data_IF_774441397304
#
_entry.id   IF_774441397304
#
_cell.length_a   1.000
_cell.length_b   1.000
_cell.length_c   1.000
_cell.angle_alpha   90.00
_cell.angle_beta   90.00
_cell.angle_gamma   90.00
#
_symmetry.space_group_name_H-M   'P 1'
#
loop_
_entity.id
_entity.type
_entity.pdbx_description
1 polymer ?
#
# COMPACT_ATOMS: atom_id res chain seq x y z
N UNK A 1 -10.53 34.89 -2.02
CA UNK A 1 -9.97 33.75 -1.49
C UNK A 1 -10.32 32.24 -1.30
N UNK A 2 -11.10 32.47 -2.48
CA UNK A 2 -11.87 30.55 -2.58
C UNK A 2 -11.25 30.06 -3.95
N UNK A 3 -10.78 30.99 -4.46
CA UNK A 3 -9.83 30.37 -5.69
C UNK A 3 -8.49 30.01 -5.64
N UNK A 4 -7.92 30.64 -4.18
CA UNK A 4 -6.34 30.08 -3.95
C UNK A 4 -6.43 28.41 -3.32
N UNK A 5 -7.27 27.77 -2.57
CA UNK A 5 -7.65 27.00 -1.76
C UNK A 5 -7.84 25.82 -2.67
N UNK A 6 -8.34 26.11 -3.89
CA UNK A 6 -8.65 25.30 -5.01
C UNK A 6 -7.75 24.86 -6.12
N UNK A 7 -6.58 25.71 -5.90
CA UNK A 7 -5.17 25.90 -6.76
C UNK A 7 -4.06 24.76 -6.43
N UNK A 8 -4.46 25.06 -4.97
CA UNK A 8 -3.60 24.13 -4.25
C UNK A 8 -3.54 22.94 -3.78
N UNK A 9 -4.82 22.52 -3.65
CA UNK A 9 -5.72 21.63 -3.08
C UNK A 9 -5.15 20.66 -4.72
N UNK A 10 -5.18 21.30 -6.32
CA UNK A 10 -4.90 20.89 -7.46
C UNK A 10 -3.63 20.37 -7.80
N UNK A 11 -2.57 21.30 -7.16
CA UNK A 11 -1.20 20.95 -7.24
C UNK A 11 -1.08 20.00 -6.19
N UNK A 12 -1.61 19.97 -5.16
CA UNK A 12 -1.29 18.68 -4.09
C UNK A 12 -1.66 17.59 -4.61
N UNK A 13 -2.69 17.51 -4.72
CA UNK A 13 -3.19 15.98 -5.83
C UNK A 13 -2.20 15.74 -6.91
N UNK A 14 -2.11 16.83 -7.52
CA UNK A 14 -1.00 16.37 -8.96
C UNK A 14 0.65 16.37 -8.41
N UNK A 15 0.97 16.68 -6.91
CA UNK A 15 2.30 16.43 -6.32
C UNK A 15 2.24 15.02 -6.27
N UNK A 16 0.87 14.33 -5.40
CA UNK A 16 0.89 12.83 -4.99
C UNK A 16 0.67 12.27 -6.12
N UNK A 17 -0.15 12.73 -7.05
CA UNK A 17 -0.34 11.82 -8.16
C UNK A 17 1.06 11.36 -9.36
N UNK A 18 2.29 12.28 -9.01
CA UNK A 18 3.79 12.41 -10.12
C UNK A 18 4.44 11.75 -9.08
N UNK A 19 4.49 11.50 -7.65
CA UNK A 19 5.67 10.28 -7.15
C UNK A 19 5.02 9.14 -6.86
N UNK A 20 4.11 8.65 -7.92
CA UNK A 20 3.92 6.92 -7.33
C UNK A 20 4.81 6.26 -8.55
N UNK A 21 5.10 5.36 -7.75
CA UNK A 21 5.93 4.29 -8.34
C UNK A 21 5.78 4.18 -9.61
N UNK A 22 6.34 3.71 -10.74
CA UNK A 22 5.73 3.80 -12.71
C UNK A 22 4.64 2.34 -12.46
N UNK A 23 4.08 2.15 -12.93
CA UNK A 23 3.26 1.16 -12.84
C UNK A 23 3.79 -0.07 -13.98
N UNK A 24 4.96 0.14 -14.14
CA UNK A 24 6.05 0.00 -14.94
C UNK A 24 7.21 -1.20 -14.02
N UNK A 25 7.33 -0.64 -13.18
CA UNK A 25 8.36 -0.58 -11.86
C UNK A 25 7.78 -1.75 -11.07
N UNK A 26 6.26 -1.63 -10.52
CA UNK A 26 5.22 -2.56 -9.82
C UNK A 26 5.24 -3.64 -10.68
N UNK A 27 5.08 -3.96 -11.72
CA UNK A 27 5.05 -5.13 -12.74
C UNK A 27 6.15 -5.45 -13.06
N UNK A 28 7.44 -4.76 -12.86
CA UNK A 28 8.90 -5.14 -13.42
C UNK A 28 9.33 -6.27 -12.10
N UNK A 29 9.10 -5.81 -10.50
CA UNK A 29 9.48 -6.40 -9.46
C UNK A 29 8.45 -7.93 -9.58
N UNK A 30 7.32 -7.14 -9.44
CA UNK A 30 6.41 -8.46 -9.33
C UNK A 30 6.91 -9.87 -10.07
N UNK A 31 7.08 -9.23 -11.24
CA UNK A 31 7.26 -10.56 -12.33
C UNK A 31 9.10 -11.12 -11.90
N UNK A 32 10.02 -10.00 -11.21
CA UNK A 32 11.02 -10.39 -10.60
C UNK A 32 11.39 -11.36 -9.42
N UNK A 33 9.62 -10.80 -8.61
CA UNK A 33 9.82 -12.09 -7.52
C UNK A 33 9.12 -13.16 -7.63
N UNK A 34 8.26 -13.48 -8.89
CA UNK A 34 7.37 -14.67 -9.15
C UNK A 34 8.70 -15.69 -10.19
N UNK A 35 9.39 -15.04 -11.10
CA UNK A 35 10.60 -15.86 -11.37
C UNK A 35 11.35 -16.49 -10.57
N UNK A 36 11.90 -15.30 -9.48
CA UNK A 36 12.47 -15.97 -8.17
C UNK A 36 11.93 -17.14 -8.10
N UNK A 37 10.80 -16.92 -7.35
CA UNK A 37 9.99 -18.40 -6.45
C UNK A 37 10.18 -18.99 -7.63
N UNK A 38 9.42 -19.43 -8.51
CA UNK A 38 9.42 -20.55 -9.49
C UNK A 38 11.16 -21.29 -9.95
N UNK A 39 12.08 -20.36 -9.61
CA UNK A 39 13.28 -21.16 -9.72
C UNK A 39 14.01 -21.38 -8.18
N UNK A 40 13.40 -20.75 -7.31
CA UNK A 40 13.44 -21.40 -5.65
C UNK A 40 12.76 -22.95 -6.14
N UNK A 41 11.45 -22.79 -6.14
CA UNK A 41 10.82 -24.28 -6.04
C UNK A 41 11.24 -25.30 -7.25
N UNK A 42 11.87 -25.10 -8.22
CA UNK A 42 12.55 -25.87 -9.47
C UNK A 42 13.43 -26.22 -8.52
N UNK A 43 14.50 -25.55 -8.02
CA UNK A 43 15.92 -25.98 -7.33
C UNK A 43 15.17 -27.15 -5.94
N UNK A 44 14.31 -26.55 -5.58
CA UNK A 44 14.27 -27.48 -3.55
C UNK A 44 13.54 -28.87 -4.32
N UNK A 45 12.48 -29.00 -5.60
CA UNK A 45 11.97 -29.97 -5.63
C UNK A 45 12.52 -31.08 -6.41
N UNK A 46 13.97 -30.65 -7.18
CA UNK A 46 14.84 -31.29 -8.10
C UNK A 46 15.49 -31.77 -6.63
N UNK A 47 16.33 -31.33 -6.06
CA UNK A 47 17.35 -31.78 -4.73
C UNK A 47 16.16 -32.23 -3.64
N UNK A 48 15.30 -32.46 -3.75
CA UNK A 48 14.07 -33.21 -3.15
C UNK A 48 13.90 -34.81 -4.05
N UNK A 49 14.11 -34.58 -5.37
CA UNK A 49 13.77 -35.80 -6.21
C UNK A 49 15.08 -36.77 -6.77
N UNK A 50 16.48 -36.02 -5.93
CA UNK A 50 17.44 -36.74 -6.45
C UNK A 50 17.96 -36.65 -7.86
N UNK A 51 17.21 -35.63 -8.63
CA UNK A 51 17.52 -35.45 -10.14
C UNK A 51 18.07 -34.51 -10.37
N UNK A 52 19.28 -34.62 -11.69
CA UNK A 52 20.03 -33.36 -12.10
C UNK A 52 19.59 -32.63 -12.30
N UNK A 53 19.60 -31.22 -11.83
CA UNK A 53 19.87 -30.18 -12.78
C UNK A 53 20.12 -29.86 -13.89
N UNK A 54 19.47 -29.98 -15.09
CA UNK A 54 20.00 -29.33 -16.34
C UNK A 54 20.09 -28.25 -16.11
N UNK A 55 20.60 -26.94 -17.08
CA UNK A 55 20.77 -25.65 -17.05
C UNK A 55 19.71 -25.32 -18.19
N UNK A 56 19.84 -26.33 -18.97
CA UNK A 56 18.73 -26.05 -20.66
C UNK A 56 17.22 -25.94 -19.82
N UNK A 57 17.17 -26.42 -19.07
CA UNK A 57 15.62 -26.75 -18.56
C UNK A 57 15.21 -25.64 -17.54
N UNK A 58 16.10 -25.47 -17.04
CA UNK A 58 15.86 -24.36 -15.78
C UNK A 58 15.63 -22.95 -16.69
N UNK A 59 16.45 -23.26 -17.56
CA UNK A 59 16.30 -21.72 -18.59
C UNK A 59 14.64 -21.96 -19.66
N UNK A 60 14.35 -23.13 -20.05
CA UNK A 60 12.73 -23.22 -20.05
C UNK A 60 11.82 -22.62 -19.22
N UNK A 61 12.24 -23.38 -17.97
CA UNK A 61 10.91 -22.86 -16.98
C UNK A 61 11.35 -21.35 -16.26
N UNK A 62 12.18 -20.94 -16.43
CA UNK A 62 12.29 -19.70 -16.25
C UNK A 62 11.80 -18.59 -16.95
N UNK A 63 11.79 -19.11 -18.25
CA UNK A 63 11.30 -18.36 -19.40
C UNK A 63 9.89 -18.78 -19.52
N UNK A 64 9.17 -19.96 -19.63
CA UNK A 64 7.85 -20.15 -19.15
C UNK A 64 7.22 -19.40 -18.00
N UNK A 65 7.91 -19.25 -16.77
CA UNK A 65 7.70 -18.33 -15.79
C UNK A 65 7.53 -17.16 -15.77
N UNK A 66 8.65 -16.58 -17.02
CA UNK A 66 8.38 -14.41 -16.95
C UNK A 66 7.29 -14.46 -17.77
N UNK A 67 7.37 -15.46 -18.69
CA UNK A 67 6.21 -14.93 -19.99
C UNK A 67 4.60 -15.38 -19.11
N UNK A 68 4.37 -16.32 -18.68
CA UNK A 68 2.97 -16.69 -17.60
C UNK A 68 2.77 -15.11 -16.53
N UNK A 69 3.76 -14.73 -16.31
CA UNK A 69 3.78 -14.21 -14.82
C UNK A 69 3.87 -12.72 -15.07
N UNK A 70 4.14 -11.81 -16.49
CA UNK A 70 3.98 -10.84 -17.18
C UNK A 70 2.44 -10.68 -17.97
N UNK A 71 2.05 -12.44 -18.51
CA UNK A 71 0.19 -12.38 -19.33
C UNK A 71 -0.68 -12.18 -18.01
N UNK A 72 -0.45 -12.83 -16.67
CA UNK A 72 -1.03 -13.16 -15.76
C UNK A 72 -1.65 -11.47 -15.03
N UNK A 73 -0.30 -10.90 -14.83
CA UNK A 73 -0.55 -10.03 -14.61
C UNK A 73 -1.14 -8.55 -15.12
N UNK A 74 -1.11 -8.78 -16.74
CA UNK A 74 -1.49 -7.54 -17.54
C UNK A 74 -2.67 -7.86 -17.86
N UNK A 75 -3.58 -9.55 -18.03
CA UNK A 75 -4.78 -9.92 -18.21
C UNK A 75 -6.02 -9.30 -16.81
N UNK A 76 -5.31 -9.66 -15.52
CA UNK A 76 -5.93 -9.19 -14.04
C UNK A 76 -5.40 -8.37 -14.00
N UNK A 77 -4.87 -7.10 -14.49
CA UNK A 77 -4.26 -5.55 -14.10
C UNK A 77 -3.78 -5.40 -12.64
N UNK A 78 -3.18 -6.30 -12.31
CA UNK A 78 -2.53 -6.32 -11.05
C UNK A 78 -2.03 -5.54 -10.54
N UNK A 79 -1.12 -4.22 -11.47
CA UNK A 79 -0.45 -3.78 -12.08
C UNK A 79 -0.94 -1.94 -11.64
N UNK A 80 -2.28 -2.00 -12.00
CA UNK A 80 -3.06 -1.02 -11.77
C UNK A 80 -3.78 -0.34 -10.73
N UNK A 81 -3.70 -0.68 -9.33
CA UNK A 81 -4.34 -0.73 -8.71
C UNK A 81 -3.20 -0.43 -7.27
N UNK A 82 -2.81 0.81 -7.19
CA UNK A 82 -1.84 0.78 -5.80
C UNK A 82 -3.04 1.58 -4.79
N UNK A 83 -2.25 1.16 -3.40
CA UNK A 83 -2.47 1.30 -2.17
C UNK A 83 -3.88 1.88 -1.45
N UNK A 84 -4.74 2.16 -2.34
CA UNK A 84 -5.09 3.00 -0.99
C UNK A 84 -6.47 2.41 -0.85
N UNK A 85 -7.83 1.46 -1.45
CA UNK A 85 -8.95 1.30 -1.00
C UNK A 85 -9.59 0.10 -0.80
N UNK A 86 -9.05 -1.29 -0.90
CA UNK A 86 -9.75 -2.44 -1.23
C UNK A 86 -8.14 -3.56 -1.27
N UNK A 87 -7.86 -4.34 -0.30
CA UNK A 87 -7.10 -4.99 0.13
C UNK A 87 -7.49 -6.28 -0.23
N UNK A 88 -8.55 -6.74 -0.32
CA UNK A 88 -9.37 -7.91 -0.70
C UNK A 88 -9.71 -8.24 -2.31
N UNK A 89 -9.98 -6.80 -2.49
CA UNK A 89 -9.88 -7.21 -4.32
C UNK A 89 -8.43 -7.14 -5.23
N UNK A 90 -7.64 -6.81 -4.11
CA UNK A 90 -6.16 -6.76 -4.76
C UNK A 90 -5.90 -8.09 -4.17
N UNK A 91 -5.55 -9.10 -3.68
CA UNK A 91 -5.54 -10.19 -2.87
C UNK A 91 -5.96 -11.47 -3.98
N UNK A 92 -7.73 -10.96 -4.49
CA UNK A 92 -8.12 -11.69 -5.12
C UNK A 92 -7.55 -11.59 -6.66
N UNK A 93 -7.01 -10.36 -7.70
CA UNK A 93 -6.23 -10.26 -8.49
C UNK A 93 -5.09 -11.02 -8.23
N UNK A 94 -4.48 -10.58 -7.26
CA UNK A 94 -3.26 -11.63 -7.19
C UNK A 94 -3.06 -13.28 -7.47
N UNK A 95 -4.41 -13.53 -6.84
CA UNK A 95 -4.60 -15.23 -6.71
C UNK A 95 -4.91 -15.19 -8.27
N UNK A 96 -5.71 -15.01 -8.80
CA UNK A 96 -6.16 -15.39 -9.97
C UNK A 96 -4.77 -15.07 -11.46
N UNK A 97 -4.01 -14.40 -11.23
CA UNK A 97 -2.76 -14.02 -11.68
C UNK A 97 -1.57 -15.03 -11.77
N UNK A 98 -1.89 -15.99 -9.89
CA UNK A 98 -1.05 -16.67 -9.85
C UNK A 98 -1.50 -18.03 -10.37
N UNK A 99 -2.76 -18.23 -10.11
CA UNK A 99 -3.14 -19.35 -10.52
C UNK A 99 -3.52 -19.68 -12.35
N UNK A 100 -3.50 -18.88 -12.97
CA UNK A 100 -3.22 -18.11 -14.24
C UNK A 100 -1.45 -19.18 -15.11
N UNK A 101 -0.51 -18.35 -13.95
CA UNK A 101 0.31 -18.62 -13.93
C UNK A 101 0.82 -20.38 -13.79
N UNK A 102 0.57 -20.99 -12.93
CA UNK A 102 0.29 -22.50 -12.22
C UNK A 102 -0.12 -22.95 -14.11
N UNK A 103 -1.48 -22.86 -14.32
CA UNK A 103 -1.95 -23.57 -15.28
C UNK A 103 -1.24 -23.66 -16.84
N UNK A 104 -0.49 -22.04 -17.04
CA UNK A 104 0.77 -22.24 -17.99
C UNK A 104 1.67 -23.19 -17.92
N UNK A 105 2.09 -23.41 -16.75
CA UNK A 105 3.12 -23.92 -16.18
C UNK A 105 2.76 -25.54 -15.98
N UNK A 106 1.46 -25.94 -15.47
CA UNK A 106 1.59 -27.25 -15.82
C UNK A 106 0.78 -27.55 -17.36
N UNK A 107 0.87 -26.68 -18.22
CA UNK A 107 0.32 -27.34 -19.80
C UNK A 107 1.58 -27.47 -19.75
N UNK A 108 3.06 -26.81 -19.46
CA UNK A 108 4.48 -27.02 -19.88
C UNK A 108 4.79 -28.13 -19.13
N UNK A 109 4.31 -28.39 -18.35
CA UNK A 109 4.79 -29.60 -17.53
C UNK A 109 4.53 -31.10 -18.15
N UNK A 110 3.51 -31.17 -18.70
CA UNK A 110 2.44 -32.10 -18.69
C UNK A 110 2.44 -32.28 -19.92
N UNK A 111 2.47 -30.97 -21.03
CA UNK A 111 1.91 -31.15 -22.39
C UNK A 111 3.11 -30.98 -23.62
N UNK A 112 4.34 -30.87 -23.03
CA UNK A 112 4.97 -30.65 -24.07
C UNK A 112 6.65 -31.43 -23.53
N UNK A 113 6.48 -31.99 -22.36
CA UNK A 113 7.92 -32.73 -21.84
C UNK A 113 7.95 -33.94 -21.78
N UNK A 114 8.25 -34.76 -22.67
CA UNK A 114 8.79 -36.18 -22.73
C UNK A 114 9.96 -36.28 -22.15
N UNK A 115 10.85 -34.62 -22.33
CA UNK A 115 12.28 -34.80 -21.37
C UNK A 115 12.43 -34.29 -19.94
N UNK A 116 11.42 -34.10 -19.39
CA UNK A 116 11.26 -33.88 -17.79
C UNK A 116 11.31 -34.83 -16.76
N UNK A 117 12.70 -35.35 -16.67
CA UNK A 117 13.62 -36.48 -15.27
C UNK A 117 12.23 -36.74 -14.41
N UNK A 118 11.63 -35.56 -14.52
CA UNK A 118 11.01 -36.09 -12.78
C UNK A 118 9.58 -36.83 -12.60
N UNK A 119 9.08 -37.82 -11.58
CA UNK A 119 7.99 -38.35 -11.67
C UNK A 119 7.14 -37.27 -11.58
N UNK A 120 5.89 -37.91 -11.88
CA UNK A 120 4.83 -37.77 -11.74
C UNK A 120 4.09 -36.96 -10.59
N UNK A 121 4.66 -36.98 -9.13
CA UNK A 121 4.16 -37.01 -7.92
C UNK A 121 5.22 -35.21 -7.78
N UNK A 122 6.43 -35.81 -8.39
CA UNK A 122 6.94 -34.17 -8.31
C UNK A 122 6.78 -33.17 -8.94
N UNK A 123 6.20 -33.64 -10.18
CA UNK A 123 5.68 -31.98 -11.09
C UNK A 123 4.75 -31.88 -10.22
N UNK A 124 3.58 -32.49 -9.54
CA UNK A 124 2.21 -31.77 -9.12
C UNK A 124 2.90 -30.88 -7.90
N UNK A 125 4.09 -31.68 -6.63
CA UNK A 125 4.63 -30.84 -5.80
C UNK A 125 5.28 -29.83 -6.24
N UNK A 126 5.97 -29.36 -7.08
CA UNK A 126 6.68 -28.23 -7.76
C UNK A 126 5.30 -27.62 -8.12
N UNK A 127 4.40 -27.68 -8.87
CA UNK A 127 3.19 -26.76 -8.87
C UNK A 127 3.06 -26.04 -7.44
N UNK A 128 2.58 -26.77 -6.72
CA UNK A 128 1.92 -26.27 -5.61
C UNK A 128 2.93 -25.67 -4.77
N UNK A 129 4.10 -25.94 -4.74
CA UNK A 129 4.83 -25.11 -4.18
C UNK A 129 5.38 -24.30 -4.88
N UNK A 130 5.53 -24.13 -6.22
CA UNK A 130 5.36 -22.82 -6.70
C UNK A 130 4.29 -21.69 -6.63
N UNK A 131 3.25 -22.10 -6.52
CA UNK A 131 1.83 -21.12 -6.48
C UNK A 131 1.96 -20.81 -5.14
N UNK A 132 2.10 -21.80 -3.96
CA UNK A 132 1.75 -21.24 -2.73
C UNK A 132 3.30 -20.36 -2.71
N UNK A 133 4.42 -20.71 -2.82
CA UNK A 133 5.48 -19.64 -2.67
C UNK A 133 5.41 -17.86 -3.22
N UNK A 134 4.83 -18.05 -4.37
CA UNK A 134 4.52 -17.01 -5.03
C UNK A 134 3.22 -16.15 -4.81
N UNK A 135 2.28 -17.07 -4.17
CA UNK A 135 1.01 -16.02 -3.57
C UNK A 135 1.54 -15.92 -1.96
N UNK A 136 2.39 -16.37 -1.22
CA UNK A 136 2.60 -16.11 -0.23
C UNK A 136 3.56 -14.44 0.13
N UNK A 137 4.53 -14.96 -1.13
CA UNK A 137 5.86 -13.52 -1.20
C UNK A 137 4.81 -12.41 -2.09
N UNK A 138 4.19 -12.54 -2.95
CA UNK A 138 3.74 -11.17 -3.83
C UNK A 138 2.98 -10.24 -2.37
N UNK A 139 2.29 -11.46 -1.70
CA UNK A 139 0.69 -10.69 -0.72
C UNK A 139 1.77 -10.08 0.50
N UNK A 140 3.04 -10.76 1.06
CA UNK A 140 3.52 -10.07 2.03
C UNK A 140 4.24 -9.16 1.19
N UNK A 141 4.87 -8.96 0.04
CA UNK A 141 5.65 -7.77 -0.11
C UNK A 141 4.10 -6.70 -0.55
N UNK A 142 3.53 -7.05 -0.71
CA UNK A 142 2.67 -6.03 -1.23
C UNK A 142 1.98 -5.02 0.38
N UNK A 143 1.97 -6.18 1.63
CA UNK A 143 1.61 -5.46 2.78
C UNK A 143 2.91 -4.83 3.16
N UNK A 144 3.76 -5.06 3.22
CA UNK A 144 5.10 -4.32 3.61
C UNK A 144 5.46 -3.21 2.61
N UNK A 145 5.35 -2.82 1.70
CA UNK A 145 4.87 -2.08 0.71
C UNK A 145 4.11 -1.05 1.59
N UNK A 146 2.41 -1.01 1.81
CA UNK A 146 1.73 -0.31 2.51
C UNK A 146 2.56 0.22 3.79
N UNK A 147 3.07 -0.66 4.70
CA UNK A 147 3.41 -0.48 5.79
C UNK A 147 4.05 0.35 5.68
N UNK A 148 5.68 0.06 4.77
CA UNK A 148 6.75 1.25 4.63
C UNK A 148 6.09 2.74 3.93
N UNK A 149 5.24 2.75 3.20
CA UNK A 149 4.84 3.77 2.53
C UNK A 149 3.64 4.51 4.17
N UNK A 150 3.23 4.29 4.81
CA UNK A 150 2.24 4.35 5.57
C UNK A 150 3.73 5.05 6.84
N UNK A 151 4.70 4.19 6.90
CA UNK A 151 5.35 4.48 7.74
C UNK A 151 6.40 5.97 7.62
N UNK A 152 6.93 6.01 5.93
CA UNK A 152 7.22 6.98 5.10
C UNK A 152 6.32 8.48 5.61
N UNK A 153 5.04 7.90 5.50
CA UNK A 153 4.31 9.37 5.62
C UNK A 153 4.29 10.09 6.97
N UNK A 154 3.90 8.57 8.17
CA UNK A 154 3.99 9.38 9.46
C UNK A 154 5.32 9.82 9.88
N UNK A 155 6.65 9.66 9.25
CA UNK A 155 7.97 10.42 9.44
C UNK A 155 8.10 11.92 8.84
N UNK A 156 7.45 11.79 7.28
CA UNK A 156 7.31 12.87 6.76
C UNK A 156 6.38 14.10 7.44
N UNK A 157 5.09 13.70 8.00
CA UNK A 157 3.76 14.15 8.33
C UNK A 157 4.60 14.40 9.52
N UNK A 158 5.46 13.96 10.60
CA UNK A 158 5.50 14.88 12.08
C UNK A 158 6.86 16.09 12.04
N UNK A 159 7.12 16.81 10.51
CA UNK A 159 7.06 18.11 10.12
C UNK A 159 5.63 18.98 10.14
N UNK A 160 4.24 18.26 9.99
CA UNK A 160 3.17 18.74 10.01
C UNK A 160 2.98 20.20 10.76
N UNK A 161 2.47 21.24 10.53
CA UNK A 161 2.36 22.34 10.86
C UNK A 161 0.84 22.02 11.53
N UNK A 162 0.94 21.99 13.22
CA UNK A 162 -0.14 21.49 13.97
C UNK A 162 -1.23 23.24 13.74
N UNK A 163 -2.25 22.38 14.14
CA UNK A 163 -3.49 24.01 13.72
C UNK A 163 -4.72 23.16 14.86
N UNK A 164 -5.22 24.65 15.67
CA UNK A 164 -6.48 24.20 16.54
C UNK A 164 -7.82 24.09 15.46
N UNK A 165 -9.10 23.66 15.73
CA UNK A 165 -9.71 23.99 14.90
C UNK A 165 -11.26 24.21 15.71
N UNK A 166 -11.49 25.62 15.44
CA UNK A 166 -12.66 26.21 15.94
C UNK A 166 -13.69 25.46 16.42
N UNK A 167 -14.42 25.30 17.44
CA UNK A 167 -15.85 24.92 17.42
C UNK A 167 -15.78 23.32 17.85
N UNK A 168 -16.87 23.14 18.52
CA UNK A 168 -17.36 21.75 18.74
C UNK A 168 -18.31 20.56 17.93
N UNK A 169 -18.85 21.88 16.74
CA UNK A 169 -20.23 21.15 15.95
C UNK A 169 -19.43 20.07 15.04
N UNK A 170 -20.68 19.54 14.23
CA UNK A 170 -19.75 18.99 13.36
C UNK A 170 -19.42 19.03 12.13
N UNK A 171 -19.58 20.16 12.02
CA UNK A 171 -18.58 20.61 10.58
C UNK A 171 -17.49 20.84 11.18
N UNK A 172 -16.84 21.06 12.84
CA UNK A 172 -15.71 21.24 12.72
C UNK A 172 -15.53 19.92 12.44
N UNK A 173 -15.94 18.97 13.62
CA UNK A 173 -15.72 17.32 13.18
C UNK A 173 -15.31 17.00 11.95
N UNK A 174 -16.10 17.13 10.84
CA UNK A 174 -16.09 16.89 9.32
C UNK A 174 -14.94 17.59 9.02
N UNK A 175 -14.15 18.72 9.25
CA UNK A 175 -13.09 19.35 8.97
C UNK A 175 -12.09 18.62 9.77
N UNK A 176 -12.16 17.98 11.05
CA UNK A 176 -11.23 16.74 11.18
C UNK A 176 -10.75 16.06 10.15
N UNK A 177 -11.74 14.99 9.43
CA UNK A 177 -11.42 14.14 9.20
C UNK A 177 -11.33 14.42 7.48
N UNK A 178 -11.48 15.82 6.93
CA UNK A 178 -11.02 15.99 5.96
C UNK A 178 -9.60 16.53 6.32
N UNK A 179 -9.21 16.66 7.45
CA UNK A 179 -7.68 17.29 7.84
C UNK A 179 -7.21 15.97 7.82
N UNK A 180 -7.51 14.61 8.05
CA UNK A 180 -6.58 13.22 8.11
C UNK A 180 -6.13 12.64 7.13
N UNK A 181 -6.25 13.32 6.34
CA UNK A 181 -5.67 12.88 4.83
C UNK A 181 -5.14 14.17 4.04
N UNK A 182 -4.54 15.38 5.22
CA UNK A 182 -3.87 16.17 4.44
C UNK A 182 -2.33 16.11 4.80
N UNK A 183 -1.71 16.56 3.72
CA UNK A 183 -0.21 16.11 4.04
C UNK A 183 0.37 17.22 4.78
N UNK A 184 -0.13 18.38 5.17
CA UNK A 184 0.80 19.42 5.85
C UNK A 184 0.21 19.82 7.08
N UNK A 185 -0.95 19.71 7.48
CA UNK A 185 -1.87 20.07 8.52
C UNK A 185 -2.10 19.30 9.11
N UNK A 186 -1.88 19.18 10.62
CA UNK A 186 -2.27 18.07 11.71
C UNK A 186 -3.12 18.79 12.83
N UNK A 187 -4.37 18.64 12.71
CA UNK A 187 -5.57 18.77 13.56
C UNK A 187 -5.28 18.16 15.25
N UNK A 188 -4.43 19.57 15.89
CA UNK A 188 -4.26 19.11 17.41
C UNK A 188 -4.98 19.46 18.61
N UNK A 189 -6.38 19.56 18.34
CA UNK A 189 -7.26 19.71 19.21
C UNK A 189 -8.52 20.65 18.58
N UNK A 190 -9.66 20.94 19.10
CA UNK A 190 -10.35 21.85 19.23
C UNK A 190 -10.35 22.94 20.33
N UNK A 191 -10.85 24.05 19.76
CA UNK A 191 -11.00 25.55 20.47
C UNK A 191 -12.28 25.93 20.71
N UNK A 192 -12.17 25.76 21.64
CA UNK A 192 -13.79 26.62 21.72
C UNK A 192 -13.99 27.95 22.74
N UNK A 193 -14.01 29.25 22.20
CA UNK A 193 -14.36 29.77 23.43
C UNK A 193 -15.63 29.73 24.75
N UNK A 194 -14.61 29.78 26.20
CA UNK A 194 -15.76 29.67 27.55
C UNK A 194 -15.08 28.77 28.51
N UNK A 195 -15.89 29.01 29.70
CA UNK A 195 -14.85 28.88 30.64
C UNK A 195 -15.66 27.20 30.95
N UNK A 196 -14.57 26.11 30.76
CA UNK A 196 -15.47 24.82 31.07
C UNK A 196 -14.09 24.48 31.42
N UNK A 197 -13.96 23.73 32.80
CA UNK A 197 -12.18 23.10 33.48
C UNK A 197 -12.73 21.60 33.27
N UNK A 198 -13.63 21.33 32.25
CA UNK A 198 -13.51 19.94 32.18
C UNK A 198 -12.37 19.43 30.50
N UNK A 199 -12.00 18.71 30.89
CA UNK A 199 -10.76 18.04 29.80
C UNK A 199 -11.62 17.33 29.15
N UNK A 200 -12.39 17.51 28.16
CA UNK A 200 -13.45 16.66 27.22
C UNK A 200 -12.47 16.43 25.99
N UNK A 201 -12.70 15.03 25.64
CA UNK A 201 -12.10 14.45 24.02
C UNK A 201 -13.20 14.65 23.13
N UNK A 202 -13.03 15.22 22.00
CA UNK A 202 -13.72 15.02 20.68
C UNK A 202 -12.98 14.40 19.90
N UNK A 203 -13.91 13.75 19.65
CA UNK A 203 -13.01 12.14 17.88
C UNK A 203 -11.55 12.59 18.38
N UNK A 204 -11.44 11.65 19.49
CA UNK A 204 -9.87 11.45 19.93
C UNK A 204 -9.24 13.02 20.09
N UNK A 205 -9.49 13.94 20.18
CA UNK A 205 -8.64 15.34 20.12
C UNK A 205 -9.12 15.96 20.80
N UNK A 206 -8.40 16.57 21.91
CA UNK A 206 -8.46 17.41 23.58
C UNK A 206 -8.75 18.51 23.00
N UNK A 207 -10.31 18.68 23.77
CA UNK A 207 -11.26 20.37 23.56
C UNK A 207 -10.22 21.22 24.48
N UNK A 208 -9.59 22.30 24.01
CA UNK A 208 -9.38 23.83 24.92
C UNK A 208 -10.10 24.54 24.82
N UNK A 209 -10.89 25.04 26.40
CA UNK A 209 -11.32 25.91 26.79
C UNK A 209 -10.69 27.59 27.22
N UNK A 210 -10.89 28.27 26.70
CA UNK A 210 -10.16 29.96 26.93
C UNK A 210 -11.21 31.12 26.89
N UNK A 211 -10.53 32.07 28.05
CA UNK A 211 -11.76 32.97 28.09
C UNK A 211 -10.40 34.17 27.67
N UNK A 212 -9.55 34.44 27.72
CA UNK A 212 -8.63 35.36 27.02
C UNK A 212 -7.61 34.89 26.18
N UNK A 213 -7.79 35.84 25.17
CA UNK A 213 -6.28 35.95 24.08
C UNK A 213 -5.04 35.48 24.46
N UNK A 214 -4.61 35.86 25.05
CA UNK A 214 -3.33 35.70 26.53
C UNK A 214 -3.27 33.93 26.44
N UNK A 215 -4.03 33.11 26.60
CA UNK A 215 -4.44 31.34 27.08
C UNK A 215 -4.21 31.14 25.87
N UNK A 216 -4.68 31.70 24.63
CA UNK A 216 -4.42 31.20 23.21
C UNK A 216 -3.15 30.98 22.97
N UNK A 217 -2.01 32.62 23.10
CA UNK A 217 -0.92 32.45 22.66
C UNK A 217 -0.24 31.54 23.66
N UNK A 218 -0.60 31.65 25.03
CA UNK A 218 0.12 29.87 25.60
C UNK A 218 0.40 28.94 25.21
N UNK A 219 -0.64 28.19 24.82
CA UNK A 219 -0.77 27.01 24.33
C UNK A 219 -0.59 26.94 22.86
N UNK A 220 -0.74 27.70 22.14
CA UNK A 220 0.04 27.82 20.47
C UNK A 220 1.10 27.75 21.07
N UNK A 221 1.77 28.65 21.51
CA UNK A 221 3.67 28.31 21.73
C UNK A 221 4.01 26.96 22.50
N UNK A 222 3.26 27.07 23.39
CA UNK A 222 3.21 25.38 24.76
C UNK A 222 3.64 24.19 23.92
N UNK A 223 2.31 24.09 22.66
CA UNK A 223 2.38 23.00 22.18
C UNK A 223 2.81 23.30 20.18
N UNK A 224 3.59 24.18 20.29
CA UNK A 224 4.10 23.99 18.60
C UNK A 224 2.73 24.76 17.58
N UNK A 225 1.33 24.65 18.26
CA UNK A 225 0.73 25.30 17.25
C UNK A 225 1.08 26.43 16.39
N UNK A 226 0.53 26.91 14.84
CA UNK A 226 1.28 27.62 14.24
C UNK A 226 0.00 28.20 13.62
N UNK A 227 -1.45 27.63 13.86
CA UNK A 227 -2.28 28.29 13.72
C UNK A 227 -3.94 27.75 13.92
N UNK A 228 -4.91 28.76 13.85
CA UNK A 228 -6.70 28.43 13.39
C UNK A 228 -7.15 28.15 12.66
N UNK A 229 -8.03 27.12 12.44
CA UNK A 229 -8.71 27.06 11.15
C UNK A 229 -10.27 27.13 11.94
N UNK A 230 -10.87 27.83 10.83
CA UNK A 230 -12.68 27.93 11.57
C UNK A 230 -13.09 26.73 9.94
N UNK A 231 -14.42 26.10 10.82
CA UNK A 231 -15.00 25.05 9.76
C UNK A 231 -15.96 26.18 8.77
N UNK A 232 -16.53 27.09 9.15
CA UNK A 232 -17.32 27.94 7.97
C UNK A 232 -17.07 29.67 9.29
N UNK A 233 -17.00 30.76 8.47
CA UNK A 233 -17.38 32.32 8.73
C UNK A 233 -18.84 32.36 8.30
N UNK A 234 -19.52 32.59 9.61
CA UNK A 234 -21.01 32.90 9.46
C UNK A 234 -20.90 34.32 9.77
#
# INVERSE_FOLDING_TARGET
LSRGLGDVYKRQVQYARKNYFSYWSILGIDTAISVSCSLVAYAVIHYMAHVPMTDWMLCKFACVSLVASVAGSLLFHTYRNTIRFSQARELWRIMCAVLFKIACLAIVSFGFIYETQLPYNYKISYLLFDGLLTLVTLTTFRVSLIIIYDFLLDWVNKKNTRILIYGTNEESVALKLRLRDSAHYKAAGFYVYGKNNSRRRLADLPVYYFENESDVDYIMRKRGIKGILFARYE
#
